data_IF_591840053518
#
_entry.id   IF_591840053518
#
_cell.length_a   1.000
_cell.length_b   1.000
_cell.length_c   1.000
_cell.angle_alpha   90.00
_cell.angle_beta   90.00
_cell.angle_gamma   90.00
#
_symmetry.space_group_name_H-M   'P 1'
#
loop_
_entity.id
_entity.type
_entity.pdbx_description
1 polymer ?
#
# COMPACT_ATOMS: atom_id res chain seq x y z
N UNK A 1 3.06 25.06 -21.70
CA UNK A 1 4.55 25.34 -20.28
C UNK A 1 4.57 23.13 -20.56
N UNK A 2 5.70 22.60 -20.87
CA UNK A 2 6.21 21.40 -21.77
C UNK A 2 5.77 20.61 -20.28
N UNK A 3 5.14 19.63 -20.82
CA UNK A 3 5.13 18.23 -19.26
C UNK A 3 6.57 17.46 -19.74
N UNK A 4 7.37 17.30 -20.62
CA UNK A 4 8.43 17.26 -20.46
C UNK A 4 9.21 17.68 -19.30
N UNK A 5 9.52 19.04 -19.39
CA UNK A 5 10.18 19.73 -18.59
C UNK A 5 9.72 19.14 -16.72
N UNK A 6 8.69 18.11 -16.57
CA UNK A 6 8.13 18.47 -15.09
C UNK A 6 8.15 16.71 -14.94
N UNK A 7 9.06 15.63 -15.89
CA UNK A 7 9.76 14.72 -15.28
C UNK A 7 9.93 14.33 -13.69
N UNK A 8 9.96 13.39 -13.83
CA UNK A 8 10.09 13.19 -12.21
C UNK A 8 10.24 11.62 -11.72
N UNK A 9 10.41 11.09 -10.20
CA UNK A 9 10.74 10.09 -9.91
C UNK A 9 9.09 9.10 -9.88
N UNK A 10 8.46 9.65 -9.18
CA UNK A 10 7.21 9.13 -9.04
C UNK A 10 6.76 8.70 -10.51
N UNK A 11 7.06 9.84 -11.28
CA UNK A 11 6.27 9.53 -13.03
C UNK A 11 7.39 8.01 -13.32
N UNK A 12 8.46 8.03 -13.43
CA UNK A 12 9.37 7.12 -14.01
C UNK A 12 8.92 5.88 -12.80
N UNK A 13 8.81 5.55 -12.03
CA UNK A 13 8.25 4.20 -11.13
C UNK A 13 7.08 3.91 -11.31
N UNK A 14 6.24 4.87 -12.10
CA UNK A 14 5.24 4.42 -12.37
C UNK A 14 5.22 3.86 -13.93
N UNK A 15 5.71 4.08 -14.61
CA UNK A 15 6.07 3.63 -15.91
C UNK A 15 7.25 2.07 -15.72
N UNK A 16 7.98 2.37 -14.64
CA UNK A 16 8.70 0.97 -14.48
C UNK A 16 8.11 -0.25 -13.90
N UNK A 17 7.16 0.09 -12.59
CA UNK A 17 6.22 -0.57 -12.44
C UNK A 17 5.05 -1.65 -12.90
N UNK A 18 4.76 -0.57 -14.52
CA UNK A 18 3.93 -1.96 -15.21
C UNK A 18 4.42 -3.03 -16.29
N UNK A 19 6.23 -2.74 -16.25
CA UNK A 19 6.98 -3.90 -16.66
C UNK A 19 7.12 -4.54 -15.66
N UNK A 20 7.87 -4.30 -14.25
CA UNK A 20 8.34 -4.46 -13.38
C UNK A 20 7.32 -6.26 -12.66
N UNK A 21 6.04 -5.61 -13.14
CA UNK A 21 4.78 -6.71 -12.11
C UNK A 21 4.92 -8.26 -12.51
N UNK A 22 5.34 -7.97 -14.23
CA UNK A 22 5.17 -9.49 -14.90
C UNK A 22 6.83 -9.83 -14.68
N UNK A 23 7.37 -8.98 -14.51
CA UNK A 23 9.54 -9.35 -14.23
C UNK A 23 9.40 -10.00 -12.55
N UNK A 24 8.69 -9.91 -11.47
CA UNK A 24 8.71 -10.03 -10.59
C UNK A 24 7.93 -11.21 -10.44
N UNK A 25 6.29 -11.39 -11.01
CA UNK A 25 6.05 -12.72 -10.70
C UNK A 25 7.06 -14.02 -11.37
N UNK A 26 7.45 -13.66 -12.47
CA UNK A 26 8.38 -14.38 -13.63
C UNK A 26 9.64 -15.10 -12.27
N UNK A 27 10.38 -14.23 -11.81
CA UNK A 27 10.87 -14.65 -11.83
C UNK A 27 11.27 -14.91 -9.54
N UNK A 28 9.81 -14.73 -8.99
CA UNK A 28 9.82 -14.58 -7.56
C UNK A 28 8.61 -15.68 -7.30
N UNK A 29 7.56 -15.94 -8.16
CA UNK A 29 6.60 -16.50 -7.63
C UNK A 29 6.49 -18.07 -6.63
N UNK A 30 7.55 -18.33 -7.55
CA UNK A 30 8.06 -20.02 -7.44
C UNK A 30 8.11 -20.32 -6.13
N UNK A 31 9.78 -19.21 -5.50
CA UNK A 31 9.85 -18.97 -4.09
C UNK A 31 8.98 -18.61 -3.50
N UNK A 32 8.34 -17.43 -3.22
CA UNK A 32 7.61 -16.81 -2.45
C UNK A 32 6.51 -17.67 -2.14
N UNK A 33 6.04 -18.63 -3.14
CA UNK A 33 4.63 -19.55 -2.87
C UNK A 33 5.48 -20.92 -1.91
N UNK A 34 6.50 -21.49 -2.36
CA UNK A 34 7.64 -22.01 -1.30
C UNK A 34 8.01 -22.09 0.18
N UNK A 35 8.37 -20.33 -0.08
CA UNK A 35 8.58 -20.25 1.51
C UNK A 35 8.09 -20.54 3.09
N UNK A 36 6.94 -20.98 2.68
CA UNK A 36 6.28 -21.67 3.67
C UNK A 36 6.26 -23.47 3.49
N UNK A 37 6.13 -24.01 4.20
CA UNK A 37 5.31 -25.52 4.03
C UNK A 37 4.33 -25.62 3.87
N UNK A 38 4.16 -26.72 3.45
CA UNK A 38 2.62 -27.34 4.04
C UNK A 38 2.05 -27.32 5.41
N UNK A 39 2.76 -28.05 5.96
CA UNK A 39 2.59 -27.76 7.41
C UNK A 39 2.52 -26.30 8.02
N UNK A 40 3.24 -25.49 8.05
CA UNK A 40 3.42 -24.70 8.45
C UNK A 40 1.77 -23.80 8.13
N UNK A 41 1.49 -24.11 6.66
CA UNK A 41 0.39 -22.83 6.42
C UNK A 41 -1.07 -23.43 6.60
N UNK A 42 -1.13 -25.29 6.57
CA UNK A 42 -2.12 -25.93 6.72
C UNK A 42 -2.49 -25.26 8.41
N UNK A 43 -1.58 -26.14 9.30
CA UNK A 43 -1.67 -25.60 10.64
C UNK A 43 -2.39 -24.74 11.10
N UNK A 44 -1.70 -23.18 10.80
CA UNK A 44 -2.05 -21.50 10.97
C UNK A 44 -3.65 -21.54 11.06
N UNK A 45 -4.30 -21.01 12.57
CA UNK A 45 -5.42 -20.67 11.79
C UNK A 45 -5.63 -18.90 12.38
N UNK A 46 -4.37 -18.28 12.61
CA UNK A 46 -4.26 -16.63 12.76
C UNK A 46 -3.07 -16.31 11.98
N UNK A 47 -2.94 -14.97 11.39
CA UNK A 47 -1.92 -13.74 10.69
C UNK A 47 -2.13 -12.65 11.15
N UNK A 48 -0.46 -12.85 11.84
CA UNK A 48 -0.44 -11.33 12.07
C UNK A 48 0.37 -10.68 10.82
N UNK A 49 0.13 -9.01 10.88
CA UNK A 49 0.71 -8.59 9.66
C UNK A 49 1.22 -7.13 10.01
N UNK A 50 2.61 -7.28 10.40
CA UNK A 50 2.97 -6.01 10.81
C UNK A 50 4.34 -5.09 10.02
N UNK A 51 4.24 -3.83 9.99
CA UNK A 51 5.52 -2.96 9.01
C UNK A 51 5.47 -1.13 9.83
N UNK A 52 6.20 -0.96 9.36
CA UNK A 52 6.08 0.82 9.11
C UNK A 52 6.05 1.33 7.76
N UNK A 53 5.03 2.51 7.96
CA UNK A 53 5.29 3.71 6.81
C UNK A 53 4.24 2.57 5.53
N UNK A 54 4.30 2.51 4.20
CA UNK A 54 3.99 1.33 3.22
C UNK A 54 4.48 0.24 3.45
N UNK A 55 5.22 -0.39 4.05
CA UNK A 55 5.22 -1.91 4.48
C UNK A 55 3.53 -2.09 5.77
N UNK A 56 3.02 -1.27 6.16
CA UNK A 56 2.08 -1.18 7.08
C UNK A 56 0.86 -1.19 5.83
N UNK A 57 0.93 -0.41 5.36
CA UNK A 57 0.08 0.04 3.94
C UNK A 57 -0.36 -2.06 3.00
N UNK A 58 0.93 -2.25 2.84
CA UNK A 58 1.05 -3.48 2.65
C UNK A 58 0.37 -4.64 3.28
N UNK A 59 0.41 -4.32 4.48
CA UNK A 59 -0.68 -5.49 5.93
C UNK A 59 -1.95 -5.12 5.49
N UNK A 60 -2.20 -3.68 5.62
CA UNK A 60 -3.81 -3.75 5.39
C UNK A 60 -4.08 -4.47 4.02
N UNK A 61 -3.80 -4.06 3.33
CA UNK A 61 -3.96 -4.30 1.53
C UNK A 61 -4.00 -6.03 2.08
N UNK A 62 -2.99 -6.94 2.14
CA UNK A 62 -2.83 -8.23 2.42
C UNK A 62 -4.27 -8.45 3.51
N UNK A 63 -4.34 -8.03 4.34
CA UNK A 63 -5.04 -8.93 5.32
C UNK A 63 -6.65 -9.36 4.77
N UNK A 64 -7.53 -8.48 3.96
CA UNK A 64 -8.45 -9.19 3.64
C UNK A 64 -8.22 -10.49 2.29
N UNK A 65 -7.49 -10.22 2.22
CA UNK A 65 -6.79 -11.66 1.07
C UNK A 65 -6.31 -13.02 1.95
N UNK A 66 -5.81 -12.73 3.66
CA UNK A 66 -5.92 -13.88 3.74
C UNK A 66 -7.41 -14.21 4.46
N UNK A 67 -8.16 -13.42 5.06
CA UNK A 67 -9.42 -13.76 5.47
C UNK A 67 -10.18 -13.95 4.32
N UNK A 68 -10.36 -13.98 2.63
CA UNK A 68 -11.20 -14.29 2.21
C UNK A 68 -10.76 -15.61 1.83
N UNK A 69 -9.56 -15.56 1.02
CA UNK A 69 -9.08 -17.04 0.34
C UNK A 69 -8.25 -18.33 1.43
N UNK A 70 -7.92 -17.87 2.47
CA UNK A 70 -7.15 -18.46 3.25
C UNK A 70 -8.07 -18.77 4.71
N UNK A 71 -9.06 -18.16 4.98
CA UNK A 71 -10.28 -18.39 5.53
C UNK A 71 -9.36 -18.10 7.08
N UNK A 72 -8.57 -17.60 7.54
CA UNK A 72 -7.81 -17.68 8.51
C UNK A 72 -8.43 -16.05 9.46
N UNK A 73 -8.37 -16.17 10.61
CA UNK A 73 -8.39 -14.35 11.74
C UNK A 73 -6.93 -14.11 11.45
N UNK A 74 -7.43 -12.84 10.67
CA UNK A 74 -6.45 -12.04 10.63
C UNK A 74 -6.23 -10.69 11.05
N UNK A 75 -5.33 -10.12 11.58
CA UNK A 75 -4.65 -8.63 12.22
C UNK A 75 -3.62 -7.86 11.64
N UNK A 76 -4.01 -6.87 10.72
CA UNK A 76 -3.15 -6.04 10.46
C UNK A 76 -2.87 -4.62 11.16
N UNK A 77 -1.46 -4.80 11.92
CA UNK A 77 -1.35 -3.81 13.00
C UNK A 77 0.09 -2.93 12.98
N UNK A 78 -0.03 -1.58 13.22
CA UNK A 78 1.05 -1.05 12.87
C UNK A 78 2.56 -1.44 13.71
N UNK A 79 3.37 -1.82 13.21
CA UNK A 79 4.83 -2.28 14.19
C UNK A 79 4.98 -1.46 15.53
N UNK A 80 4.81 -0.52 16.24
CA UNK A 80 4.73 0.24 17.19
C UNK A 80 3.65 -0.98 18.28
N UNK A 81 2.24 -1.15 17.92
CA UNK A 81 1.22 -1.82 18.12
C UNK A 81 1.82 -3.16 18.22
N UNK A 82 1.99 -4.02 16.93
CA UNK A 82 2.32 -5.17 17.43
C UNK A 82 3.77 -5.47 18.41
N UNK A 83 4.55 -4.65 18.20
CA UNK A 83 6.22 -4.72 19.19
C UNK A 83 5.93 -4.69 20.49
N UNK A 84 4.98 -3.56 20.92
CA UNK A 84 4.47 -3.49 22.41
C UNK A 84 3.54 -3.65 22.97
N UNK A 85 2.49 -3.37 22.44
CA UNK A 85 0.77 -3.56 22.73
C UNK A 85 0.42 -4.70 22.67
N UNK A 86 0.98 -5.68 21.72
CA UNK A 86 0.10 -6.86 21.38
C UNK A 86 0.17 -7.73 22.69
N UNK A 87 -0.55 -8.36 22.96
CA UNK A 87 -0.86 -9.35 24.37
C UNK A 87 0.28 -10.44 23.97
N UNK A 88 1.21 -10.43 24.78
CA UNK A 88 2.05 -12.24 24.02
C UNK A 88 1.44 -13.37 24.25
N UNK A 89 -0.21 -13.70 24.89
CA UNK A 89 -1.06 -14.44 24.87
C UNK A 89 -1.57 -14.92 23.50
N UNK A 90 -1.05 -13.71 22.16
CA UNK A 90 -1.77 -14.15 20.74
C UNK A 90 -0.18 -14.49 20.34
N UNK A 91 0.99 -14.54 20.22
CA UNK A 91 1.93 -14.78 19.87
C UNK A 91 2.15 -15.84 19.97
N UNK A 92 1.42 -17.18 20.04
CA UNK A 92 1.55 -18.61 20.52
C UNK A 92 0.87 -19.21 20.78
N UNK A 93 0.95 -20.56 21.22
CA UNK A 93 0.39 -21.68 21.90
C UNK A 93 -0.38 -22.88 21.10
N UNK A 94 0.51 -23.05 19.61
CA UNK A 94 0.14 -23.93 18.78
C UNK A 94 1.34 -24.10 17.72
N UNK A 95 1.48 -25.33 17.44
CA UNK A 95 2.61 -24.46 16.33
C UNK A 95 2.30 -24.29 15.08
N UNK A 96 2.60 -23.39 14.55
CA UNK A 96 2.85 -22.29 13.63
C UNK A 96 1.56 -21.59 13.78
N UNK A 97 1.11 -21.22 15.07
CA UNK A 97 -0.02 -20.87 14.94
C UNK A 97 0.07 -19.02 16.09
N UNK A 98 -0.19 -17.50 16.16
CA UNK A 98 -0.13 -17.27 14.27
C UNK A 98 0.85 -16.98 13.68
N UNK A 99 0.99 -16.84 12.29
CA UNK A 99 2.17 -16.81 11.61
C UNK A 99 2.06 -15.26 11.19
N UNK A 100 3.18 -14.75 11.85
CA UNK A 100 3.89 -13.28 11.85
C UNK A 100 4.63 -12.71 11.04
N UNK A 101 4.40 -12.23 10.43
CA UNK A 101 4.46 -11.91 8.91
C UNK A 101 5.16 -10.14 9.73
N UNK A 102 6.71 -9.99 9.62
CA UNK A 102 7.44 -8.83 9.97
C UNK A 102 7.54 -8.44 8.28
N UNK A 103 7.32 -6.73 7.95
CA UNK A 103 7.55 -6.57 6.57
C UNK A 103 8.28 -5.13 6.48
N UNK A 104 9.69 -5.41 6.01
CA UNK A 104 10.12 -4.16 6.13
C UNK A 104 11.61 -4.80 5.07
N UNK A 105 11.50 -4.32 3.64
CA UNK A 105 11.79 -3.61 2.40
C UNK A 105 13.54 -4.02 2.90
N UNK A 106 13.99 -2.99 3.82
CA UNK A 106 14.64 -3.02 4.12
C UNK A 106 15.48 -3.72 5.13
N UNK A 107 14.86 -5.02 6.02
CA UNK A 107 15.07 -5.46 7.01
C UNK A 107 15.89 -4.88 8.43
N UNK A 108 15.86 -3.56 8.09
CA UNK A 108 16.58 -2.73 9.48
C UNK A 108 15.87 -2.23 10.38
N UNK A 109 14.37 -2.14 10.67
CA UNK A 109 13.43 -1.26 11.65
C UNK A 109 14.03 -2.33 12.78
N UNK A 110 14.20 -1.36 13.83
CA UNK A 110 14.05 -2.06 15.39
C UNK A 110 12.95 -2.78 15.72
N UNK A 111 11.46 -2.13 15.11
CA UNK A 111 10.49 -2.49 16.18
C UNK A 111 10.10 -4.29 14.95
N UNK A 112 10.63 -4.36 13.94
CA UNK A 112 10.26 -5.36 13.20
C UNK A 112 11.31 -6.29 14.16
N UNK A 113 12.57 -5.76 14.26
CA UNK A 113 13.32 -6.91 14.92
C UNK A 113 12.73 -7.44 15.94
N UNK A 114 12.60 -6.45 17.01
CA UNK A 114 11.61 -6.68 18.13
C UNK A 114 10.57 -7.54 18.15
N UNK A 115 9.57 -7.34 17.10
CA UNK A 115 8.12 -8.05 17.42
C UNK A 115 8.74 -9.57 16.65
N UNK A 116 9.63 -9.89 15.68
CA UNK A 116 10.49 -11.19 15.71
C UNK A 116 10.69 -11.91 16.66
N UNK A 117 11.40 -11.45 17.58
CA UNK A 117 11.99 -11.65 19.26
C UNK A 117 10.89 -12.09 19.67
N UNK A 118 10.07 -11.08 20.20
CA UNK A 118 8.77 -11.38 20.89
C UNK A 118 8.44 -12.67 19.98
N UNK A 119 8.10 -13.03 19.28
CA UNK A 119 6.99 -14.21 18.62
C UNK A 119 8.08 -14.97 18.93
N UNK A 120 9.23 -15.33 18.61
CA UNK A 120 9.96 -16.15 18.84
C UNK A 120 10.02 -16.65 20.29
N UNK A 121 10.36 -15.84 21.42
CA UNK A 121 10.68 -16.35 23.18
C UNK A 121 9.41 -16.94 23.86
N UNK A 122 8.14 -16.79 22.42
CA UNK A 122 7.17 -16.98 23.41
C UNK A 122 6.59 -18.90 23.89
N UNK A 123 7.79 -20.09 24.08
CA UNK A 123 6.72 -21.16 24.61
C UNK A 123 6.93 -21.97 23.26
N UNK A 124 5.58 -22.38 22.88
CA UNK A 124 5.00 -22.74 21.46
C UNK A 124 4.97 -21.12 20.61
N UNK A 125 5.91 -20.30 20.08
CA UNK A 125 5.72 -19.26 19.62
C UNK A 125 5.32 -19.13 18.56
N UNK A 126 5.09 -17.60 17.99
CA UNK A 126 4.69 -17.60 16.76
C UNK A 126 5.50 -18.09 15.52
N UNK A 127 4.99 -18.35 14.35
CA UNK A 127 6.15 -18.82 13.32
C UNK A 127 6.36 -17.84 12.83
N UNK A 128 7.46 -16.97 13.22
CA UNK A 128 7.99 -15.77 12.32
C UNK A 128 8.29 -15.56 11.13
N UNK A 129 7.93 -14.92 9.73
CA UNK A 129 8.02 -14.82 8.37
C UNK A 129 8.58 -13.28 8.29
N UNK A 130 9.92 -13.18 8.16
CA UNK A 130 10.42 -11.64 7.49
C UNK A 130 9.95 -12.05 5.70
N UNK A 131 8.97 -10.48 5.83
CA UNK A 131 9.05 -9.91 3.99
C UNK A 131 10.03 -8.79 4.00
N UNK A 132 11.00 -9.31 2.93
CA UNK A 132 12.03 -8.42 2.90
C UNK A 132 12.75 -8.24 1.49
N UNK A 133 13.16 -7.10 0.83
CA UNK A 133 13.97 -6.66 -0.36
C UNK A 133 15.64 -7.45 0.17
N UNK A 134 16.04 -7.24 1.41
CA UNK A 134 17.34 -7.64 1.65
C UNK A 134 17.30 -9.15 2.67
N UNK A 135 17.46 -10.24 2.07
CA UNK A 135 17.41 -11.80 3.11
C UNK A 135 18.70 -11.86 3.90
N UNK A 136 19.46 -11.10 3.79
CA UNK A 136 21.09 -10.85 4.63
C UNK A 136 20.63 -10.35 5.70
N UNK A 137 19.23 -9.50 6.08
CA UNK A 137 19.19 -8.51 7.38
C UNK A 137 19.03 -8.90 8.53
N UNK A 138 19.21 -8.20 9.58
CA UNK A 138 19.38 -8.03 10.89
C UNK A 138 17.63 -8.72 10.89
N UNK A 139 16.87 -8.21 10.27
CA UNK A 139 15.38 -8.61 10.61
C UNK A 139 15.23 -10.00 10.05
N UNK A 140 15.73 -10.86 8.54
CA UNK A 140 15.70 -12.06 7.90
C UNK A 140 16.40 -13.05 9.01
N UNK A 141 17.69 -12.54 9.43
CA UNK A 141 17.77 -13.20 10.53
C UNK A 141 17.41 -13.67 11.98
N UNK A 142 16.59 -12.51 12.01
CA UNK A 142 15.53 -13.15 13.23
C UNK A 142 14.46 -14.24 13.11
N UNK A 143 13.89 -13.89 12.16
CA UNK A 143 13.01 -14.75 11.96
C UNK A 143 13.32 -16.18 11.09
N UNK A 144 12.04 -16.83 11.57
CA UNK A 144 12.17 -18.54 11.14
C UNK A 144 12.41 -18.57 9.83
N UNK A 145 11.03 -18.10 8.92
CA UNK A 145 10.92 -17.87 7.74
C UNK A 145 11.45 -16.72 7.09
N UNK A 146 12.22 -16.65 5.93
CA UNK A 146 12.32 -15.57 4.99
C UNK A 146 11.69 -15.22 3.31
N UNK A 147 10.87 -14.40 3.33
CA UNK A 147 10.56 -14.21 2.01
C UNK A 147 11.10 -13.33 1.25
N UNK A 148 12.34 -13.20 0.83
CA UNK A 148 12.78 -12.93 -0.13
C UNK A 148 12.08 -12.36 -1.26
N UNK A 149 12.45 -10.42 -1.81
CA UNK A 149 11.26 -10.15 -2.54
C UNK A 149 12.34 -9.06 -3.02
N UNK A 150 13.43 -9.40 -3.70
CA UNK A 150 14.62 -8.82 -4.18
C UNK A 150 14.46 -7.23 -5.15
N UNK A 151 14.53 -6.29 -5.14
CA UNK A 151 13.82 -5.29 -6.13
C UNK A 151 14.09 -5.89 -7.40
N UNK A 152 13.85 -6.10 -8.65
CA UNK A 152 14.43 -5.78 -9.78
C UNK A 152 14.82 -4.38 -9.95
N UNK A 153 15.92 -4.35 -10.73
CA UNK A 153 17.11 -3.16 -10.96
C UNK A 153 15.61 -2.11 -12.01
N UNK A 154 15.85 -0.94 -11.90
CA UNK A 154 14.88 0.06 -12.74
C UNK A 154 15.72 -0.31 -13.79
N UNK A 155 15.05 -0.20 -15.02
CA UNK A 155 14.99 -0.46 -16.45
C UNK A 155 15.58 1.36 -17.06
N UNK A 156 15.35 1.87 -16.46
CA UNK A 156 15.45 3.19 -16.69
C UNK A 156 16.92 3.46 -15.98
N UNK A 157 17.96 4.51 -16.10
CA UNK A 157 18.50 4.61 -15.41
C UNK A 157 18.78 5.90 -14.39
N UNK A 158 17.53 5.73 -13.71
CA UNK A 158 17.10 6.88 -12.91
C UNK A 158 17.73 6.89 -11.54
N UNK A 159 18.27 8.16 -10.76
CA UNK A 159 18.71 7.83 -9.72
C UNK A 159 18.15 9.27 -8.55
N UNK A 160 17.04 9.68 -8.74
CA UNK A 160 15.99 10.46 -7.88
C UNK A 160 15.52 9.50 -6.99
N UNK A 161 15.81 9.73 -5.74
CA UNK A 161 15.66 8.79 -4.28
C UNK A 161 13.47 9.24 -4.57
N UNK A 162 13.18 8.28 -4.99
CA UNK A 162 11.37 8.13 -4.81
C UNK A 162 10.63 7.71 -3.50
N UNK A 163 9.56 8.20 -3.81
CA UNK A 163 8.25 7.79 -2.71
C UNK A 163 8.02 6.14 -3.00
N UNK A 164 8.56 4.79 -2.17
CA UNK A 164 8.40 3.69 -2.95
C UNK A 164 7.54 2.93 -3.21
N UNK A 165 6.81 3.15 -4.83
CA UNK A 165 5.73 2.50 -5.45
C UNK A 165 6.27 1.23 -5.41
N UNK A 166 7.09 0.50 -6.29
CA UNK A 166 8.03 -0.39 -6.67
C UNK A 166 7.94 -1.67 -5.40
N UNK A 167 8.67 -1.00 -4.50
CA UNK A 167 8.33 -1.84 -2.98
C UNK A 167 7.32 -2.30 -2.46
N UNK A 168 6.34 -1.10 -2.50
CA UNK A 168 5.10 -1.54 -1.75
C UNK A 168 4.24 -2.58 -2.64
N UNK A 169 4.34 -2.60 -3.97
CA UNK A 169 3.53 -3.32 -5.27
C UNK A 169 4.31 -5.00 -4.33
N UNK A 170 5.37 -4.85 -4.80
CA UNK A 170 6.39 -6.00 -4.34
C UNK A 170 5.96 -6.71 -3.15
N UNK A 171 5.71 -5.75 -2.22
CA UNK A 171 5.39 -6.45 -1.08
C UNK A 171 3.88 -7.20 -0.62
N UNK A 172 2.68 -6.29 -1.56
CA UNK A 172 1.50 -6.71 -1.53
C UNK A 172 1.59 -7.73 -2.57
N UNK A 173 2.51 -8.10 -3.84
CA UNK A 173 2.24 -9.48 -4.17
C UNK A 173 3.02 -10.64 -3.26
N UNK A 174 4.01 -10.72 -2.53
CA UNK A 174 4.42 -11.47 -1.91
C UNK A 174 3.23 -11.96 -1.01
N UNK A 175 3.09 -10.64 0.16
CA UNK A 175 2.01 -11.02 0.61
C UNK A 175 0.67 -11.82 0.57
N UNK A 176 0.09 -11.76 -0.81
CA UNK A 176 -1.09 -11.98 -1.67
C UNK A 176 -0.39 -13.31 -1.94
N UNK A 177 0.39 -13.83 -2.53
CA UNK A 177 1.16 -14.94 -2.69
C UNK A 177 0.85 -15.65 -2.20
N UNK A 178 1.55 -15.34 -0.70
CA UNK A 178 1.16 -16.79 0.49
C UNK A 178 0.53 -16.63 1.12
N UNK A 179 -0.77 -15.80 0.92
CA UNK A 179 -2.36 -15.82 1.25
C UNK A 179 -3.35 -16.56 0.21
N UNK A 180 -3.18 -16.74 -1.08
CA UNK A 180 -3.27 -17.77 -2.29
C UNK A 180 -2.84 -18.86 -1.95
N UNK A 181 -2.00 -19.26 -1.69
CA UNK A 181 -1.09 -20.13 -1.55
C UNK A 181 -1.84 -21.52 -0.29
N UNK A 182 -1.85 -20.56 0.92
CA UNK A 182 -2.29 -20.87 2.11
C UNK A 182 -3.69 -21.44 2.05
N UNK A 183 -4.40 -20.59 0.93
CA UNK A 183 -5.86 -21.42 0.64
C UNK A 183 -5.94 -22.65 0.02
N UNK A 184 -5.21 -22.55 -0.99
CA UNK A 184 -4.81 -23.57 -1.77
C UNK A 184 -4.17 -25.10 -0.76
N UNK A 185 -3.60 -25.02 -0.06
CA UNK A 185 -2.98 -25.62 0.75
C UNK A 185 -4.06 -25.98 1.90
N UNK A 186 -4.92 -25.35 2.26
CA UNK A 186 -6.18 -25.72 3.05
C UNK A 186 -7.62 -26.10 1.93
N UNK A 187 -7.01 -26.95 0.64
CA UNK A 187 -8.26 -27.05 -0.27
C UNK A 187 -9.39 -26.05 -0.33
N UNK A 188 -9.21 -24.90 -0.26
CA UNK A 188 -10.52 -24.12 -0.72
C UNK A 188 -10.30 -23.69 -2.33
N UNK A 189 -9.70 -23.59 -2.60
CA UNK A 189 -10.19 -24.07 -4.37
C UNK A 189 -8.54 -24.53 -5.07
N UNK A 190 -8.22 -24.90 -5.91
CA UNK A 190 -7.38 -26.38 -6.85
C UNK A 190 -6.64 -25.40 -6.94
N UNK A 191 -5.01 -25.83 -7.57
CA UNK A 191 -4.14 -24.97 -8.21
C UNK A 191 -3.82 -24.17 -9.27
N UNK A 192 -4.85 -24.66 -10.05
CA UNK A 192 -5.50 -23.73 -11.19
C UNK A 192 -6.10 -22.57 -11.05
N UNK A 193 -6.56 -22.66 -9.71
CA UNK A 193 -7.57 -21.06 -9.11
C UNK A 193 -6.21 -20.15 -8.48
N UNK A 194 -5.73 -21.28 -7.85
CA UNK A 194 -4.79 -20.30 -7.14
C UNK A 194 -3.73 -19.65 -7.94
N UNK A 195 -3.29 -20.43 -9.42
CA UNK A 195 -2.35 -19.65 -10.61
C UNK A 195 -3.46 -18.38 -10.93
N UNK A 196 -4.71 -18.57 -11.25
CA UNK A 196 -5.34 -17.42 -12.09
C UNK A 196 -5.36 -16.45 -10.71
N UNK A 197 -5.91 -16.44 -9.54
CA UNK A 197 -5.76 -15.04 -8.37
C UNK A 197 -4.15 -14.78 -9.19
N UNK A 198 -3.19 -15.43 -9.30
CA UNK A 198 -1.50 -14.64 -9.51
C UNK A 198 -1.33 -14.17 -10.02
N UNK A 199 -2.14 -14.37 -11.63
CA UNK A 199 -2.15 -14.20 -12.94
C UNK A 199 -3.02 -12.34 -13.16
N UNK A 200 -3.92 -12.53 -12.44
CA UNK A 200 -5.09 -11.56 -11.99
C UNK A 200 -4.24 -10.13 -11.54
N UNK A 201 -3.64 -10.69 -11.06
CA UNK A 201 -2.67 -9.22 -9.39
C UNK A 201 -1.53 -8.58 -10.90
N UNK A 202 -0.92 -9.37 -11.73
CA UNK A 202 -0.28 -9.62 -12.68
C UNK A 202 -1.02 -8.28 -13.60
N UNK A 203 -2.12 -9.20 -14.33
CA UNK A 203 -3.11 -8.30 -15.38
C UNK A 203 -3.19 -7.16 -15.12
N UNK A 204 -3.53 -7.28 -13.54
CA UNK A 204 -4.66 -5.34 -13.49
C UNK A 204 -3.36 -4.75 -13.15
N UNK A 205 -2.21 -4.75 -13.36
CA UNK A 205 -1.38 -3.68 -12.97
C UNK A 205 -1.10 -3.63 -14.68
N UNK A 206 -0.75 -4.68 -15.53
CA UNK A 206 -0.46 -4.67 -17.07
C UNK A 206 -1.79 -3.83 -17.81
N UNK A 207 -2.99 -3.72 -17.06
CA UNK A 207 -4.38 -3.37 -17.80
C UNK A 207 -4.20 -1.67 -17.82
N UNK A 208 -3.27 -0.97 -17.22
CA UNK A 208 -2.61 0.45 -16.86
C UNK A 208 -2.14 0.82 -17.94
N UNK A 209 -1.84 0.28 -19.07
CA UNK A 209 -0.34 0.16 -20.21
C UNK A 209 -1.71 0.85 -20.91
N UNK A 210 -2.97 0.32 -20.85
CA UNK A 210 -4.16 0.61 -22.63
C UNK A 210 -4.22 2.32 -21.87
N UNK A 211 -4.25 3.28 -20.90
CA UNK A 211 -4.82 4.56 -19.92
C UNK A 211 -4.06 5.18 -19.16
N UNK A 212 -2.45 5.05 -19.66
CA UNK A 212 -1.51 5.18 -18.62
C UNK A 212 -1.15 6.57 -18.99
N UNK A 213 -0.79 7.11 -20.57
CA UNK A 213 -0.79 8.05 -20.71
C UNK A 213 -2.04 9.09 -21.20
N UNK A 214 -2.97 8.75 -21.09
CA UNK A 214 -4.07 10.07 -20.84
C UNK A 214 -4.43 9.96 -19.42
N UNK A 215 -3.86 9.32 -18.61
CA UNK A 215 -4.02 9.49 -16.76
C UNK A 215 -2.98 10.42 -16.41
N UNK A 216 -1.26 10.47 -16.92
CA UNK A 216 -0.33 10.87 -17.24
C UNK A 216 -0.99 12.42 -17.73
N UNK A 217 -1.42 12.59 -18.98
CA UNK A 217 -1.71 14.09 -19.00
C UNK A 217 -2.97 14.63 -17.89
N UNK A 218 -3.67 13.46 -17.67
CA UNK A 218 -5.22 13.99 -16.37
C UNK A 218 -4.34 14.80 -15.16
N UNK A 219 -3.26 13.65 -15.20
CA UNK A 219 -2.93 14.48 -13.40
C UNK A 219 -1.58 15.78 -13.63
N UNK A 220 -1.54 15.44 -14.50
CA UNK A 220 -0.11 16.66 -15.09
C UNK A 220 -0.89 18.35 -15.07
N UNK A 221 -1.98 18.05 -15.81
CA UNK A 221 -3.29 19.11 -16.00
C UNK A 221 -3.77 19.48 -14.62
N UNK A 222 -4.15 18.70 -13.42
CA UNK A 222 -4.36 18.38 -12.77
C UNK A 222 -3.56 19.58 -11.60
N UNK A 223 -2.34 18.92 -11.12
CA UNK A 223 -1.53 18.85 -10.33
C UNK A 223 -1.12 20.64 -11.02
N UNK A 224 -1.22 21.08 -11.92
CA UNK A 224 -1.26 23.02 -12.62
C UNK A 224 -1.87 23.35 -11.91
N UNK A 225 -3.29 22.99 -12.17
CA UNK A 225 -4.44 23.47 -11.53
C UNK A 225 -4.72 23.42 -9.61
N UNK A 226 -4.13 22.52 -9.13
CA UNK A 226 -3.66 22.32 -7.62
C UNK A 226 -2.52 22.80 -6.97
N UNK A 227 -1.51 23.66 -7.91
CA UNK A 227 -0.28 23.88 -7.29
C UNK A 227 0.02 25.00 -5.92
N UNK A 228 -1.51 25.39 -5.82
CA UNK A 228 -1.25 26.61 -5.00
C UNK A 228 -1.80 26.05 -3.90
N UNK A 229 -2.81 24.80 -3.88
CA UNK A 229 -2.95 24.01 -2.24
C UNK A 229 -2.03 23.12 -1.49
N UNK A 230 -2.16 23.62 -0.13
CA UNK A 230 -1.27 23.30 0.72
C UNK A 230 -2.28 22.03 1.75
N UNK A 231 -2.91 21.42 1.44
CA UNK A 231 -3.71 20.89 2.17
C UNK A 231 -4.68 19.79 1.17
N UNK A 232 -4.67 18.58 1.41
CA UNK A 232 -5.21 17.40 0.73
C UNK A 232 -6.00 16.18 1.91
N UNK A 233 -6.81 15.52 1.37
CA UNK A 233 -7.54 14.88 1.88
C UNK A 233 -7.81 13.45 0.90
N UNK A 234 -7.82 12.08 1.60
CA UNK A 234 -8.60 11.31 0.89
C UNK A 234 -9.59 10.25 1.65
N UNK A 235 -10.95 10.29 0.74
CA UNK A 235 -11.88 9.79 1.20
C UNK A 235 -12.26 8.63 0.53
N UNK A 236 -12.75 7.23 1.20
CA UNK A 236 -12.68 5.94 0.86
C UNK A 236 -13.98 5.31 1.98
N UNK A 237 -13.85 4.14 1.57
CA UNK A 237 -14.35 3.32 2.16
C UNK A 237 -13.96 1.66 2.67
N UNK A 238 -14.28 1.02 3.20
CA UNK A 238 -13.54 -0.85 3.57
C UNK A 238 -12.40 -1.41 3.00
N UNK A 239 -12.30 -1.38 2.03
CA UNK A 239 -10.94 -2.22 1.18
C UNK A 239 -10.24 -0.74 0.53
N UNK A 240 -10.82 0.11 -0.35
CA UNK A 240 -10.31 1.38 -1.16
C UNK A 240 -9.61 2.40 0.27
N UNK A 241 -9.66 2.33 1.41
CA UNK A 241 -9.26 3.04 2.68
C UNK A 241 -7.69 2.54 2.51
N UNK A 242 -7.20 1.36 1.90
CA UNK A 242 -5.71 1.07 1.90
C UNK A 242 -5.26 1.93 0.95
N UNK A 243 -6.01 2.34 -0.34
CA UNK A 243 -5.19 3.04 -1.17
C UNK A 243 -5.27 4.53 -0.54
N UNK A 244 -6.21 5.01 -0.14
CA UNK A 244 -6.86 6.39 0.49
C UNK A 244 -5.75 6.45 1.59
N UNK A 245 -4.75 5.52 2.39
CA UNK A 245 -3.93 5.56 2.99
C UNK A 245 -2.43 6.00 2.39
N UNK A 246 -2.45 4.64 1.65
CA UNK A 246 -0.80 4.88 0.78
C UNK A 246 -0.91 6.39 -0.11
N UNK A 247 -1.44 6.68 -0.54
CA UNK A 247 -1.75 8.24 -1.30
C UNK A 247 -1.64 9.79 -0.51
N UNK A 248 -2.31 9.41 0.46
CA UNK A 248 -2.12 10.31 1.49
C UNK A 248 -0.65 10.16 1.87
N UNK A 249 0.73 9.08 2.24
CA UNK A 249 1.41 9.37 2.51
C UNK A 249 2.34 9.78 1.66
N UNK A 250 1.58 9.65 0.20
CA UNK A 250 2.64 10.34 -1.16
C UNK A 250 2.70 11.70 -1.00
N UNK A 251 1.63 12.26 -0.54
CA UNK A 251 2.04 13.80 -0.75
C UNK A 251 2.77 14.48 0.63
N UNK A 252 2.77 13.61 1.62
CA UNK A 252 3.86 14.17 2.66
C UNK A 252 5.21 14.19 2.26
N UNK A 253 5.23 12.45 1.52
CA UNK A 253 6.83 11.97 0.49
C UNK A 253 6.81 12.92 -0.40
N UNK A 254 6.03 13.31 -1.49
CA UNK A 254 6.28 14.15 -2.54
C UNK A 254 6.84 15.23 -2.01
N UNK A 255 5.34 15.95 -1.85
CA UNK A 255 5.20 17.47 -1.41
C UNK A 255 5.63 17.98 -0.06
N UNK A 256 5.26 17.26 1.31
CA UNK A 256 5.75 17.72 2.10
C UNK A 256 3.90 18.68 2.68
N UNK A 257 2.91 18.59 2.00
CA UNK A 257 1.82 19.20 2.25
C UNK A 257 1.10 18.09 3.31
N UNK A 258 0.02 18.76 3.96
CA UNK A 258 -0.71 18.01 5.03
C UNK A 258 -1.63 17.45 4.14
N UNK A 259 -1.48 16.45 4.30
CA UNK A 259 -2.59 15.67 3.95
C UNK A 259 -3.59 14.62 5.17
N UNK A 260 -4.66 14.41 5.25
CA UNK A 260 -5.67 13.34 5.96
C UNK A 260 -6.18 11.94 5.20
N UNK A 261 -6.59 11.32 5.46
CA UNK A 261 -7.29 10.09 5.07
C UNK A 261 -8.21 10.24 5.88
N UNK A 262 -9.87 9.68 5.81
CA UNK A 262 -10.94 9.63 6.26
C UNK A 262 -11.98 8.74 6.15
N UNK A 263 -12.50 7.59 6.66
CA UNK A 263 -13.33 6.97 5.72
C UNK A 263 -14.85 8.09 5.63
N UNK A 264 -15.75 7.79 5.08
CA UNK A 264 -16.75 8.30 3.88
C UNK A 264 -17.91 8.52 4.84
N UNK A 265 -17.44 8.27 5.86
CA UNK A 265 -18.95 8.25 6.91
C UNK A 265 -18.35 9.63 8.07
N UNK A 266 -17.27 9.16 8.61
CA UNK A 266 -16.74 10.27 9.59
C UNK A 266 -16.34 11.21 8.78
N UNK A 267 -16.33 11.35 7.20
CA UNK A 267 -15.76 12.68 6.99
C UNK A 267 -17.09 13.64 6.65
N UNK A 268 -18.54 12.73 6.32
CA UNK A 268 -19.59 13.48 6.72
C UNK A 268 -20.17 14.17 8.14
N UNK A 269 -19.22 13.45 9.27
CA UNK A 269 -19.52 13.89 10.26
C UNK A 269 -18.09 14.96 11.07
N UNK A 270 -17.20 15.38 10.31
CA UNK A 270 -15.86 16.11 10.82
C UNK A 270 -15.35 16.43 9.69
N UNK A 271 -14.44 15.93 9.12
CA UNK A 271 -13.69 17.01 8.19
C UNK A 271 -14.46 18.07 7.30
N UNK A 272 -15.89 17.71 6.89
CA UNK A 272 -16.26 18.36 5.90
C UNK A 272 -16.94 19.62 6.72
N UNK A 273 -16.94 19.74 7.86
CA UNK A 273 -16.64 21.25 8.49
C UNK A 273 -15.52 22.04 8.24
N UNK A 274 -14.48 21.34 7.87
CA UNK A 274 -13.83 22.26 7.42
C UNK A 274 -13.23 23.86 7.17
N UNK A 275 -12.97 24.55 8.00
CA UNK A 275 -13.28 26.06 7.89
C UNK A 275 -12.60 26.77 6.80
N UNK A 276 -11.82 26.22 5.91
CA UNK A 276 -10.91 26.56 4.44
C UNK A 276 -11.07 25.16 4.01
N UNK A 277 -12.59 25.06 3.58
CA UNK A 277 -13.12 24.05 3.09
C UNK A 277 -12.50 24.16 1.15
N UNK A 278 -12.37 25.08 0.74
CA UNK A 278 -11.81 25.45 -0.47
C UNK A 278 -10.41 25.35 -0.72
N UNK A 279 -9.81 25.70 0.69
CA UNK A 279 -8.20 25.20 0.46
C UNK A 279 -7.70 24.03 0.47
N UNK A 280 -8.64 23.00 0.49
CA UNK A 280 -8.24 21.18 0.66
C UNK A 280 -8.83 20.94 -0.64
N UNK A 281 -7.78 20.31 -1.19
CA UNK A 281 -8.31 19.15 -2.27
C UNK A 281 -8.29 18.22 -1.34
N UNK A 282 -9.60 17.65 -2.32
CA UNK A 282 -10.15 16.15 -2.12
C UNK A 282 -9.79 14.70 -2.93
N UNK A 283 -9.94 14.45 -2.89
CA UNK A 283 -9.90 12.79 -3.32
C UNK A 283 -10.78 11.74 -2.97
N UNK A 284 -11.99 11.40 -3.31
CA UNK A 284 -12.68 10.53 -3.21
C UNK A 284 -12.51 8.89 -4.34
N UNK A 285 -11.82 7.86 -3.50
CA UNK A 285 -11.94 6.58 -3.96
C UNK A 285 -13.02 5.83 -4.04
N UNK A 286 -13.38 5.50 -5.24
CA UNK A 286 -14.89 4.75 -5.33
C UNK A 286 -14.60 3.21 -6.96
N UNK A 287 -14.41 1.90 -6.11
CA UNK A 287 -14.31 0.89 -6.86
C UNK A 287 -15.86 0.59 -6.99
N UNK A 288 -16.09 0.07 -8.05
CA UNK A 288 -17.63 0.07 -8.61
C UNK A 288 -18.44 -1.55 -7.82
N UNK A 289 -17.47 -1.94 -7.52
CA UNK A 289 -18.27 -3.28 -6.33
C UNK A 289 -18.17 -3.02 -4.89
N UNK A 290 -17.44 -1.89 -4.67
CA UNK A 290 -17.43 -1.21 -2.90
C UNK A 290 -19.11 -1.44 -2.19
N UNK A 291 -19.03 -2.51 -1.53
CA UNK A 291 -20.48 -2.24 -0.90
C UNK A 291 -20.83 -0.98 -0.19
N UNK A 292 -20.30 0.24 0.19
CA UNK A 292 -20.42 1.54 0.41
C UNK A 292 -20.57 2.32 -0.65
N UNK A 293 -20.58 1.64 -2.07
CA UNK A 293 -21.01 2.91 -2.99
C UNK A 293 -22.22 3.53 -3.22
N UNK A 294 -23.00 3.05 -2.55
CA UNK A 294 -24.52 4.36 -2.59
C UNK A 294 -23.98 5.55 -1.64
N UNK A 295 -23.37 4.90 -0.39
CA UNK A 295 -23.00 6.11 0.33
C UNK A 295 -21.75 7.15 0.23
N UNK A 296 -20.96 6.57 -0.87
CA UNK A 296 -19.96 7.20 -1.45
C UNK A 296 -20.55 7.91 -2.58
N UNK A 297 -21.44 8.10 -3.17
CA UNK A 297 -21.87 8.66 -3.98
C UNK A 297 -22.57 9.97 -3.46
N UNK A 298 -23.60 9.36 -2.57
CA UNK A 298 -24.14 10.22 -1.67
C UNK A 298 -22.93 11.47 -1.09
N UNK A 299 -21.81 11.01 -0.35
CA UNK A 299 -20.54 11.93 -0.25
C UNK A 299 -20.36 13.01 -1.33
N UNK A 300 -19.91 12.45 -2.33
CA UNK A 300 -19.44 13.00 -3.67
C UNK A 300 -20.52 14.26 -3.65
N UNK A 301 -22.15 13.97 -3.59
CA UNK A 301 -23.09 14.88 -3.21
C UNK A 301 -22.81 16.11 -3.30
N UNK A 302 -22.29 15.92 -1.31
CA UNK A 302 -22.00 16.88 -0.48
C UNK A 302 -21.06 17.18 -1.11
N UNK A 303 -19.79 16.78 -1.06
CA UNK A 303 -18.50 17.66 -1.59
C UNK A 303 -18.80 18.25 -2.94
N UNK A 304 -19.42 17.99 -4.18
CA UNK A 304 -20.20 18.79 -4.89
C UNK A 304 -21.17 19.87 -4.53
N UNK A 305 -21.89 19.88 -4.10
CA UNK A 305 -22.78 20.85 -3.46
C UNK A 305 -22.00 22.22 -2.59
N UNK A 306 -20.79 21.73 -1.62
CA UNK A 306 -20.03 22.52 -0.77
C UNK A 306 -19.02 23.32 -1.88
N UNK A 307 -18.57 22.51 -2.87
CA UNK A 307 -17.57 23.37 -3.78
C UNK A 307 -16.31 22.91 -3.25
N UNK A 308 -15.70 21.80 -2.73
CA UNK A 308 -14.71 21.32 -2.20
C UNK A 308 -13.99 21.02 -3.89
N UNK A 309 -12.61 21.43 -3.82
CA UNK A 309 -11.68 21.08 -5.36
C UNK A 309 -11.70 19.22 -5.00
N UNK A 310 -12.19 18.78 -5.69
CA UNK A 310 -12.82 16.91 -6.11
C UNK A 310 -12.34 16.40 -7.47
N UNK A 311 -11.93 15.55 -7.14
CA UNK A 311 -11.70 14.33 -7.40
C UNK A 311 -12.10 12.87 -7.76
N UNK A 312 -12.61 12.59 -8.64
CA UNK A 312 -12.98 10.37 -8.27
C UNK A 312 -12.22 9.44 -9.00
N UNK A 313 -11.85 8.73 -8.10
CA UNK A 313 -10.92 7.57 -8.25
C UNK A 313 -11.50 6.49 -8.94
N UNK A 314 -12.07 6.02 -9.84
CA UNK A 314 -13.07 4.95 -9.79
C UNK A 314 -13.25 4.10 -11.13
N UNK A 315 -13.30 2.93 -11.06
CA UNK A 315 -13.83 2.07 -12.11
C UNK A 315 -15.17 2.13 -12.61
N UNK A 316 -16.33 2.63 -11.65
CA UNK A 316 -17.22 2.61 -12.34
C UNK A 316 -18.05 3.80 -13.17
N UNK A 317 -19.31 3.51 -13.65
CA UNK A 317 -19.66 4.23 -14.38
C UNK A 317 -19.57 5.90 -13.84
N UNK A 318 -18.63 6.85 -14.52
CA UNK A 318 -18.79 8.53 -13.93
C UNK A 318 -20.22 9.49 -13.73
N UNK A 319 -20.99 8.76 -14.78
CA UNK A 319 -22.49 9.15 -14.54
C UNK A 319 -23.07 8.91 -12.97
N UNK A 320 -22.58 8.21 -12.27
CA UNK A 320 -22.75 8.07 -11.09
C UNK A 320 -22.72 9.22 -9.66
N UNK A 321 -21.75 9.97 -10.39
CA UNK A 321 -20.74 11.12 -9.70
C UNK A 321 -21.58 12.71 -10.22
N UNK A 322 -22.23 13.65 -8.92
CA UNK A 322 -22.53 15.02 -9.73
C UNK A 322 -21.47 15.47 -10.84
N UNK A 323 -22.54 15.79 -11.80
CA UNK A 323 -22.05 16.38 -13.41
C UNK A 323 -20.60 17.83 -12.72
N UNK A 324 -19.77 17.86 -13.52
CA UNK A 324 -19.26 18.53 -13.46
C UNK A 324 -17.86 18.05 -12.57
N UNK A 325 -18.14 16.85 -11.47
CA UNK A 325 -17.33 16.62 -10.80
C UNK A 325 -15.94 15.66 -11.69
N UNK A 326 -14.41 16.26 -11.25
CA UNK A 326 -13.78 15.57 -12.12
C UNK A 326 -13.48 13.88 -11.85
N UNK A 327 -13.22 13.02 -12.90
CA UNK A 327 -13.38 11.70 -12.73
C UNK A 327 -12.00 11.38 -12.85
N UNK A 328 -11.02 10.56 -12.51
CA UNK A 328 -10.27 10.17 -13.44
C UNK A 328 -10.46 8.28 -12.87
N UNK A 329 -10.42 7.70 -14.68
CA UNK A 329 -11.03 6.48 -14.65
C UNK A 329 -10.16 5.63 -14.30
N UNK A 330 -10.44 4.37 -13.49
CA UNK A 330 -9.56 3.43 -13.21
C UNK A 330 -9.70 1.99 -13.90
N UNK A 331 -8.92 1.09 -14.54
CA UNK A 331 -8.89 0.04 -14.63
C UNK A 331 -9.66 -1.13 -13.83
N UNK A 332 -10.65 -2.15 -14.26
CA UNK A 332 -10.93 -2.90 -13.55
C UNK A 332 -10.17 -4.26 -13.06
N UNK A 333 -10.12 -4.44 -11.55
CA UNK A 333 -9.34 -5.33 -11.61
C UNK A 333 -10.38 -7.10 -10.93
N UNK A 334 -10.29 -7.82 -11.36
CA UNK A 334 -11.00 -9.15 -11.55
C UNK A 334 -11.31 -9.26 -10.17
N UNK A 335 -10.63 -8.71 -8.84
CA UNK A 335 -11.53 -8.82 -7.34
C UNK A 335 -11.18 -7.29 -6.73
N UNK A 336 -12.34 -7.48 -6.24
CA UNK A 336 -11.38 -5.92 -5.53
C UNK A 336 -10.67 -6.25 -3.79
N UNK A 337 -10.22 -7.49 -3.65
CA UNK A 337 -8.94 -7.33 -3.10
C UNK A 337 -7.70 -6.77 -3.72
N UNK A 338 -7.95 -6.93 -5.50
CA UNK A 338 -6.60 -6.87 -5.91
C UNK A 338 -6.17 -5.18 -6.56
N UNK A 339 -7.28 -4.54 -5.99
CA UNK A 339 -7.54 -2.67 -5.96
C UNK A 339 -6.26 -1.96 -5.33
N UNK A 340 -5.60 -2.25 -4.48
CA UNK A 340 -4.58 -1.54 -3.65
C UNK A 340 -3.39 -1.95 -4.61
N UNK A 341 -3.20 -2.68 -5.15
CA UNK A 341 -1.72 -3.08 -5.68
C UNK A 341 -1.53 -2.15 -6.97
N UNK A 342 -2.83 -1.35 -7.65
CA UNK A 342 -2.69 -0.43 -8.60
C UNK A 342 -3.54 0.94 -7.99
N UNK A 343 -4.83 0.97 -7.82
CA UNK A 343 -5.68 2.05 -7.96
C UNK A 343 -4.54 3.43 -7.55
N UNK A 344 -3.13 3.53 -6.42
CA UNK A 344 -2.44 4.15 -6.45
C UNK A 344 -1.60 5.57 -7.27
N UNK A 345 -2.07 4.71 -8.62
CA UNK A 345 -0.84 4.93 -9.65
C UNK A 345 -1.53 6.04 -9.97
N UNK A 346 -2.66 6.71 -10.47
CA UNK A 346 -2.63 8.09 -11.15
C UNK A 346 -1.89 9.25 -9.79
N UNK A 347 -2.48 8.99 -8.51
CA UNK A 347 -2.17 9.65 -7.66
C UNK A 347 -0.90 9.63 -7.71
N UNK A 348 0.07 8.99 -7.60
CA UNK A 348 1.45 9.23 -7.78
C UNK A 348 1.94 10.03 -8.72
N UNK A 349 1.68 9.84 -10.41
CA UNK A 349 1.47 10.71 -10.94
C UNK A 349 1.55 12.15 -10.67
N UNK A 350 0.18 12.32 -10.44
CA UNK A 350 -0.15 13.73 -9.82
C UNK A 350 1.05 13.80 -8.56
N UNK A 351 1.45 13.75 -7.40
CA UNK A 351 2.05 13.86 -5.92
C UNK A 351 3.65 14.23 -6.78
N UNK A 352 4.07 13.48 -8.07
CA UNK A 352 5.06 13.83 -8.83
C UNK A 352 5.29 15.50 -9.41
N UNK A 353 4.04 15.40 -10.49
CA UNK A 353 4.29 16.69 -11.19
C UNK A 353 4.00 18.06 -9.58
N UNK A 354 3.12 18.02 -8.85
CA UNK A 354 2.61 18.72 -7.61
C UNK A 354 4.20 19.28 -7.26
N UNK A 355 4.84 18.22 -6.93
CA UNK A 355 6.49 18.49 -6.32
C UNK A 355 6.95 19.03 -7.38
N UNK A 356 6.93 19.29 -8.50
CA UNK A 356 7.95 19.77 -9.65
C UNK A 356 6.99 21.24 -9.28
N UNK A 357 6.07 21.44 -9.56
CA UNK A 357 4.95 22.54 -9.63
C UNK A 357 5.58 23.47 -8.42
N UNK A 358 5.30 22.79 -7.50
CA UNK A 358 6.32 23.66 -5.76
C UNK A 358 7.29 23.74 -5.92
N UNK A 359 8.24 23.30 -7.01
CA UNK A 359 9.53 23.40 -6.90
C UNK A 359 10.35 22.81 -5.38
N UNK A 360 9.82 21.56 -5.28
CA UNK A 360 10.38 20.91 -3.82
C UNK A 360 10.59 19.70 -4.35
N UNK A 361 11.85 19.24 -3.11
CA UNK A 361 12.26 17.69 -3.21
C UNK A 361 11.61 16.48 -2.41
N UNK A 362 11.91 15.76 -2.95
CA UNK A 362 10.87 14.20 -2.55
C UNK A 362 11.50 14.46 -1.51
N UNK A 363 10.68 13.74 -0.03
CA UNK A 363 11.39 13.52 1.35
C UNK A 363 12.08 14.78 2.11
N UNK A 364 11.87 16.33 1.68
CA UNK A 364 12.24 17.30 2.02
C UNK A 364 14.26 17.51 1.54
N UNK A 365 14.43 16.53 0.41
CA UNK A 365 15.87 16.31 -0.03
C UNK A 365 16.19 17.60 -0.43
N UNK A 366 17.75 18.85 0.47
CA UNK A 366 18.23 19.42 0.00
C UNK A 366 17.67 20.65 1.19
N UNK A 367 16.62 19.79 2.03
CA UNK A 367 16.86 21.27 3.09
C UNK A 367 17.64 20.61 4.12
N UNK A 368 18.08 21.18 5.25
CA UNK A 368 18.77 21.19 6.55
C UNK A 368 18.06 20.42 7.76
N UNK A 369 17.03 20.88 8.28
CA UNK A 369 16.47 20.02 8.77
C UNK A 369 15.92 18.53 8.79
N UNK A 370 15.91 18.11 7.39
CA UNK A 370 16.06 16.51 7.22
C UNK A 370 16.82 16.02 6.88
N UNK A 371 18.34 16.49 6.83
CA UNK A 371 19.25 15.88 6.37
C UNK A 371 20.63 15.33 7.30
N UNK A 372 19.62 15.33 8.49
CA UNK A 372 20.10 14.45 9.34
C UNK A 372 19.44 12.94 9.72
N UNK A 373 20.82 12.24 9.30
CA UNK A 373 19.56 10.60 9.63
C UNK A 373 20.04 10.03 11.03
N UNK A 374 21.42 10.02 11.40
CA UNK A 374 21.70 9.71 12.74
C UNK A 374 21.24 10.84 14.00
N UNK A 375 20.54 9.89 14.44
CA UNK A 375 19.59 10.44 15.73
C UNK A 375 18.23 9.68 16.42
N UNK A 376 17.65 8.75 17.05
CA UNK A 376 16.68 8.09 17.56
C UNK A 376 15.33 7.74 16.72
N UNK A 377 15.84 7.96 15.17
CA UNK A 377 15.15 7.00 13.97
C UNK A 377 14.81 5.56 14.20
N UNK A 378 13.55 5.45 13.44
CA UNK A 378 12.83 4.03 13.73
C UNK A 378 14.10 2.72 13.50
N UNK A 379 14.89 3.15 12.59
CA UNK A 379 16.32 2.28 12.94
C UNK A 379 17.52 1.87 13.99
N UNK A 380 17.20 3.12 14.81
CA UNK A 380 18.55 2.97 15.92
C UNK A 380 18.05 2.98 17.23
N UNK A 381 16.31 2.68 17.30
CA UNK A 381 15.37 2.67 18.16
C UNK A 381 15.58 1.48 19.46
N UNK A 382 15.92 1.59 20.71
CA UNK A 382 16.31 0.24 21.86
C UNK A 382 15.31 -0.90 21.47
N UNK A 383 15.71 -1.99 21.40
CA UNK A 383 14.81 -3.18 20.98
C UNK A 383 14.58 -3.10 22.78
N UNK A 384 13.55 -3.73 23.17
CA UNK A 384 13.26 -3.83 24.88
C UNK A 384 12.24 -4.98 24.13
N UNK A 385 12.21 -6.45 25.03
CA UNK A 385 10.96 -7.36 24.84
C UNK A 385 10.81 -7.16 25.95
N UNK A 386 9.16 -6.77 25.42
CA UNK A 386 8.16 -6.65 26.87
C UNK A 386 6.96 -7.84 26.72
#
# INVERSE_FOLDING_TARGET
MNKKDFDNALRQEVYDLLDMAAALAEQDDGDLRMALSTPELFASRKAILTGCGDSYCAALAARPVFEKLGHIGTSALPAIEAARHLDSSVLGGEPHNPLLYCISVSGTVSRMIEIAKRGNETGVGAHTVAVTGNPDSPLAQECQTTMAVPMPPYTNNFDEHSPGLRSYYASIYALMTSAIRMGEVKMHYPMSQAGQYRKDIVDYIESYKDCIDAMDEQMFALAEEWKDIDSFEFVAAGDDMVTAWFDSAKIYEATGDVCTYENVEDWCHINFFARDYKGIATVLIAEKNNPAMPRIIEAAGVMARIGRPCIVFTDADESLFPAGMKVCKLPSAAHSWITPAGNYIPFALFAGYLAKFKNVGMFRQGMEAFAVQDGNKIKTSKIEIV
#
